data_IF_935789390689
#
_entry.id   IF_935789390689
#
_cell.length_a   1.000
_cell.length_b   1.000
_cell.length_c   1.000
_cell.angle_alpha   90.00
_cell.angle_beta   90.00
_cell.angle_gamma   90.00
#
_symmetry.space_group_name_H-M   'P 1'
#
loop_
_entity.id
_entity.type
_entity.pdbx_description
1 polymer ?
#
# COMPACT_ATOMS: atom_id res chain seq x y z
N UNK A 1 3.70 -17.07 8.93
CA UNK A 1 5.50 -16.00 9.22
C UNK A 1 5.51 -15.45 9.84
N UNK A 2 6.22 -15.28 11.11
CA UNK A 2 6.09 -14.36 12.18
C UNK A 2 7.02 -13.67 11.88
N UNK A 3 6.75 -11.77 12.40
CA UNK A 3 7.69 -10.85 13.05
C UNK A 3 7.11 -10.18 13.71
N UNK A 4 7.88 -9.55 15.05
CA UNK A 4 7.12 -8.85 16.22
C UNK A 4 7.88 -7.61 16.00
N UNK A 5 7.01 -6.88 16.23
CA UNK A 5 7.16 -5.53 16.85
C UNK A 5 6.44 -4.73 18.12
N UNK A 6 7.07 -4.90 18.98
CA UNK A 6 6.42 -4.47 20.33
C UNK A 6 6.34 -3.44 20.83
N UNK A 7 5.60 -2.60 21.17
CA UNK A 7 5.58 -1.38 21.84
C UNK A 7 5.14 -1.55 23.18
N UNK A 8 6.30 -2.73 23.92
CA UNK A 8 6.31 -2.92 25.40
C UNK A 8 6.70 -2.07 26.30
N UNK A 9 6.06 -1.87 26.88
CA UNK A 9 6.28 -0.64 28.15
C UNK A 9 7.82 -1.46 28.72
N UNK A 10 8.42 -1.36 29.14
CA UNK A 10 9.93 -2.29 29.43
C UNK A 10 8.98 -2.87 31.00
N UNK A 11 9.66 -4.55 30.99
CA UNK A 11 9.18 -5.40 31.85
C UNK A 11 7.52 -5.80 32.11
N UNK A 12 6.62 -5.86 30.76
CA UNK A 12 5.38 -6.13 30.52
C UNK A 12 6.08 -7.68 29.70
N UNK A 13 5.63 -9.15 29.95
CA UNK A 13 5.18 -9.89 29.00
C UNK A 13 3.70 -9.81 28.19
N UNK A 14 3.78 -9.40 27.35
CA UNK A 14 2.96 -9.46 26.29
C UNK A 14 2.00 -10.70 26.45
N UNK A 15 0.95 -10.84 27.18
CA UNK A 15 -0.12 -12.15 27.54
C UNK A 15 -1.26 -12.19 25.81
N UNK A 16 -0.77 -13.08 25.20
CA UNK A 16 -1.65 -13.40 24.24
C UNK A 16 -3.03 -14.20 24.69
N UNK A 17 -4.24 -13.99 24.39
CA UNK A 17 -5.56 -14.59 24.33
C UNK A 17 -5.81 -15.00 22.96
N UNK A 18 -5.66 -16.01 22.41
CA UNK A 18 -6.14 -16.90 21.09
C UNK A 18 -7.29 -17.17 21.48
N UNK A 19 -8.38 -16.90 20.17
CA UNK A 19 -10.07 -16.86 19.82
C UNK A 19 -9.96 -17.61 18.66
N UNK A 20 -10.31 -18.68 18.42
CA UNK A 20 -10.95 -19.37 16.95
C UNK A 20 -12.42 -18.91 16.78
N UNK A 21 -12.68 -18.26 15.95
CA UNK A 21 -14.12 -18.27 15.18
C UNK A 21 -14.77 -18.78 13.51
N UNK A 22 -15.32 -18.75 13.30
CA UNK A 22 -16.49 -18.88 11.94
C UNK A 22 -17.50 -18.02 11.78
N UNK A 23 -17.19 -17.46 10.84
CA UNK A 23 -18.21 -16.18 9.94
C UNK A 23 -19.38 -17.05 10.59
N UNK A 24 -20.52 -16.77 10.91
CA UNK A 24 -22.17 -17.18 10.48
C UNK A 24 -22.48 -17.07 9.14
N UNK A 25 -23.63 -17.77 8.73
CA UNK A 25 -24.17 -17.38 7.35
C UNK A 25 -24.23 -15.81 6.90
N UNK A 26 -24.08 -14.80 7.45
CA UNK A 26 -24.28 -13.97 7.29
C UNK A 26 -22.95 -12.76 7.04
N UNK A 27 -21.93 -13.72 7.41
CA UNK A 27 -20.45 -13.53 7.50
C UNK A 27 -20.12 -12.59 8.61
N UNK A 28 -20.75 -12.54 9.64
CA UNK A 28 -20.56 -11.77 10.96
C UNK A 28 -19.68 -12.67 12.33
N UNK A 29 -18.80 -12.41 13.07
CA UNK A 29 -18.53 -13.08 14.24
C UNK A 29 -18.06 -11.98 15.65
N UNK A 30 -18.28 -12.51 16.57
CA UNK A 30 -17.97 -11.60 17.64
C UNK A 30 -17.08 -12.28 18.70
N UNK A 31 -16.09 -11.16 19.34
CA UNK A 31 -15.57 -12.08 20.59
C UNK A 31 -16.14 -11.04 21.40
N UNK A 32 -16.13 -11.62 22.48
CA UNK A 32 -16.47 -10.63 23.79
C UNK A 32 -15.91 -11.20 24.86
N UNK A 33 -15.83 -10.06 25.82
CA UNK A 33 -15.38 -10.57 27.28
C UNK A 33 -13.88 -10.40 27.50
N UNK A 34 -13.50 -9.80 26.28
CA UNK A 34 -11.81 -9.87 26.65
C UNK A 34 -11.48 -8.23 26.86
N UNK A 35 -10.39 -8.11 27.61
CA UNK A 35 -10.03 -6.86 27.95
C UNK A 35 -8.35 -6.17 27.57
N UNK A 36 -8.16 -6.50 26.35
CA UNK A 36 -6.58 -6.19 25.94
C UNK A 36 -6.62 -4.74 25.72
N UNK A 37 -5.29 -4.55 25.07
CA UNK A 37 -4.94 -3.42 24.76
C UNK A 37 -5.10 -3.42 22.65
N UNK A 38 -5.00 -4.54 22.12
CA UNK A 38 -5.41 -4.56 20.82
C UNK A 38 -5.70 -6.03 20.75
N UNK A 39 -6.18 -5.96 19.55
CA UNK A 39 -6.52 -7.39 19.00
C UNK A 39 -5.96 -7.40 17.60
N UNK A 40 -5.25 -8.78 17.42
CA UNK A 40 -4.59 -9.09 16.16
C UNK A 40 -5.70 -10.05 15.62
N UNK A 41 -5.85 -10.14 14.08
CA UNK A 41 -6.88 -10.20 13.39
C UNK A 41 -5.63 -11.04 12.24
N UNK A 42 -6.01 -12.88 12.52
CA UNK A 42 -5.41 -12.76 11.37
C UNK A 42 -7.31 -14.22 10.39
N UNK A 43 -7.54 -13.53 9.45
CA UNK A 43 -8.42 -14.00 8.82
C UNK A 43 -7.62 -15.42 7.94
N UNK A 44 -8.35 -16.76 7.91
CA UNK A 44 -7.89 -17.91 7.19
C UNK A 44 -8.68 -17.60 6.05
N UNK A 45 -8.68 -17.35 5.28
CA UNK A 45 -9.44 -17.19 3.66
C UNK A 45 -10.01 -18.84 3.46
N UNK A 46 -11.41 -18.39 2.90
CA UNK A 46 -12.02 -19.40 1.98
C UNK A 46 -10.89 -19.81 0.86
N UNK A 47 -11.28 -20.91 0.56
CA UNK A 47 -10.32 -21.53 -0.72
C UNK A 47 -11.27 -20.49 -2.09
N UNK A 48 -10.07 -20.35 -2.31
CA UNK A 48 -10.54 -19.02 -3.80
C UNK A 48 -11.59 -17.64 -3.22
N UNK A 49 -10.92 -17.30 -2.06
CA UNK A 49 -11.04 -16.11 -1.23
C UNK A 49 -9.65 -15.70 -1.75
N UNK A 50 -9.23 -13.96 -1.33
CA UNK A 50 -8.39 -13.22 -0.82
C UNK A 50 -8.92 -11.98 0.16
N UNK A 51 -8.02 -11.63 1.08
CA UNK A 51 -8.57 -10.79 2.28
C UNK A 51 -7.57 -9.61 2.07
N UNK A 52 -8.17 -8.57 2.25
CA UNK A 52 -7.23 -7.22 2.65
C UNK A 52 -8.00 -6.58 3.83
N UNK A 53 -7.45 -5.95 4.28
CA UNK A 53 -5.53 -5.66 5.20
C UNK A 53 -5.16 -7.43 5.33
N UNK A 54 -4.23 -7.82 5.13
CA UNK A 54 -3.56 -9.26 5.65
C UNK A 54 -2.64 -8.83 6.79
N UNK A 55 -2.95 -9.26 7.67
CA UNK A 55 -2.93 -8.89 9.96
C UNK A 55 -3.35 -7.75 9.73
N UNK A 56 -4.77 -7.80 10.78
CA UNK A 56 -4.76 -6.24 11.35
C UNK A 56 -4.26 -6.17 12.69
N UNK A 57 -4.31 -5.35 13.08
CA UNK A 57 -4.70 -5.15 14.68
C UNK A 57 -5.36 -3.55 15.02
N UNK A 58 -6.17 -4.02 15.60
CA UNK A 58 -7.22 -3.50 16.03
C UNK A 58 -7.14 -3.05 17.41
N UNK A 59 -7.01 -1.89 17.95
CA UNK A 59 -6.76 -1.09 19.00
C UNK A 59 -8.35 -1.08 19.58
N UNK A 60 -7.97 -1.98 21.22
CA UNK A 60 -8.98 -1.96 21.95
C UNK A 60 -9.37 -0.91 22.87
N UNK A 61 -7.73 -0.14 23.12
CA UNK A 61 -8.00 1.35 24.39
C UNK A 61 -7.43 1.93 23.46
N UNK A 62 -7.01 3.43 24.06
CA UNK A 62 -6.51 4.55 23.87
C UNK A 62 -5.08 3.96 24.20
N UNK A 63 -3.87 4.48 23.51
CA UNK A 63 -2.27 4.27 24.31
C UNK A 63 -1.73 5.89 25.26
N UNK A 64 -2.64 5.72 26.64
CA UNK A 64 -2.39 6.19 27.75
C UNK A 64 -3.31 6.55 28.65
N UNK A 65 -4.19 6.78 28.20
CA UNK A 65 -5.52 6.83 29.53
C UNK A 65 -6.77 5.85 29.44
N UNK A 66 -6.35 4.49 29.21
CA UNK A 66 -7.17 3.19 29.62
C UNK A 66 -8.42 3.13 29.23
N UNK A 67 -8.85 4.73 28.64
CA UNK A 67 -10.07 4.32 27.79
C UNK A 67 -10.49 3.60 26.86
N UNK A 68 -11.48 3.57 26.44
CA UNK A 68 -11.44 2.60 25.06
C UNK A 68 -11.78 3.57 24.25
N UNK A 69 -10.61 3.02 22.86
CA UNK A 69 -10.36 3.54 22.24
C UNK A 69 -12.12 3.87 21.18
N UNK A 70 -12.23 5.08 20.27
CA UNK A 70 -13.16 5.56 19.58
C UNK A 70 -13.75 4.11 18.69
N UNK A 71 -12.55 2.94 18.44
CA UNK A 71 -12.40 1.84 17.91
C UNK A 71 -13.11 0.71 18.04
N UNK A 72 -13.73 0.90 19.33
CA UNK A 72 -14.68 -0.18 19.48
C UNK A 72 -15.79 -0.75 18.93
N UNK A 73 -16.08 -1.36 18.13
CA UNK A 73 -17.02 -1.76 16.95
C UNK A 73 -18.12 -3.10 18.00
N UNK A 74 -19.02 -2.24 17.96
CA UNK A 74 -20.33 -2.89 17.88
C UNK A 74 -21.09 -3.61 17.38
N UNK A 75 -22.47 -4.26 17.49
CA UNK A 75 -23.25 -4.90 16.37
C UNK A 75 -23.47 -3.89 15.73
N UNK A 76 -23.81 -2.62 16.10
CA UNK A 76 -24.23 -1.78 15.63
C UNK A 76 -23.45 -0.76 14.32
N UNK A 77 -22.10 -1.30 14.72
CA UNK A 77 -20.93 -0.51 14.39
C UNK A 77 -19.62 -1.40 13.93
N UNK A 78 -20.03 -2.50 13.33
CA UNK A 78 -19.16 -3.65 13.26
C UNK A 78 -17.69 -2.92 12.49
N UNK A 79 -16.74 -3.96 13.09
CA UNK A 79 -15.76 -3.72 11.99
C UNK A 79 -15.75 -4.76 11.18
N UNK A 80 -15.46 -3.79 9.62
CA UNK A 80 -15.93 -4.69 8.15
C UNK A 80 -14.91 -5.22 7.55
N UNK A 81 -14.47 -6.38 7.14
CA UNK A 81 -13.61 -6.36 6.60
C UNK A 81 -14.26 -7.14 5.31
N UNK A 82 -13.06 -7.08 3.87
CA UNK A 82 -13.79 -7.64 2.58
C UNK A 82 -12.99 -8.74 2.54
N UNK A 83 -13.64 -9.64 1.58
CA UNK A 83 -12.71 -10.74 1.45
C UNK A 83 -14.00 -10.68 -0.50
N UNK A 84 -12.12 -11.12 -1.58
CA UNK A 84 -12.94 -11.23 -2.69
C UNK A 84 -12.35 -12.66 -3.57
N UNK A 85 -13.50 -12.63 -4.00
CA UNK A 85 -13.85 -14.38 -4.49
C UNK A 85 -12.84 -14.32 -5.77
N UNK A 86 -11.71 -14.89 -6.20
CA UNK A 86 -11.25 -14.92 -7.40
C UNK A 86 -12.11 -15.99 -8.58
N UNK A 87 -11.71 -14.91 -9.50
CA UNK A 87 -12.67 -15.43 -10.98
C UNK A 87 -12.12 -16.76 -11.68
N UNK A 88 -12.62 -17.17 -12.55
CA UNK A 88 -12.10 -18.64 -12.62
C UNK A 88 -11.31 -19.11 -13.27
N UNK A 89 -10.48 -18.00 -13.37
CA UNK A 89 -9.09 -18.00 -14.23
C UNK A 89 -7.85 -17.19 -13.54
N UNK A 90 -7.30 -17.76 -12.79
CA UNK A 90 -5.86 -17.42 -12.15
C UNK A 90 -4.69 -16.99 -13.41
N UNK A 91 -4.47 -16.70 -13.70
CA UNK A 91 -3.29 -15.86 -14.33
C UNK A 91 -1.72 -15.97 -14.19
N UNK A 92 -1.10 -16.67 -14.93
CA UNK A 92 0.16 -16.63 -14.54
C UNK A 92 0.82 -15.11 -14.38
N UNK A 93 0.85 -14.61 -13.47
CA UNK A 93 1.83 -12.90 -13.04
C UNK A 93 2.90 -13.05 -12.43
N UNK A 94 3.56 -11.98 -13.14
CA UNK A 94 5.29 -11.73 -12.39
C UNK A 94 4.60 -10.58 -11.40
N UNK A 95 5.53 -11.27 -10.66
CA UNK A 95 5.25 -10.44 -8.91
C UNK A 95 6.83 -10.06 -8.69
N UNK A 96 6.28 -9.09 -7.78
CA UNK A 96 7.67 -8.63 -7.59
C UNK A 96 7.85 -6.97 -6.54
N UNK A 97 8.31 -6.41 -5.82
CA UNK A 97 9.06 -5.32 -4.79
C UNK A 97 10.44 -4.98 -5.12
N UNK A 98 10.25 -3.55 -5.59
CA UNK A 98 11.65 -2.66 -5.12
C UNK A 98 11.45 -1.73 -4.27
N UNK A 99 12.63 -2.20 -3.52
CA UNK A 99 12.90 -0.47 -2.24
C UNK A 99 13.76 0.33 -2.30
N UNK A 100 13.91 1.23 -2.65
CA UNK A 100 14.80 2.27 -3.28
C UNK A 100 14.97 3.28 -2.50
N UNK A 101 15.62 3.67 -1.70
CA UNK A 101 15.97 4.32 -0.40
C UNK A 101 16.80 5.83 -0.73
N UNK A 102 17.53 5.60 -2.00
CA UNK A 102 18.41 6.88 -2.35
C UNK A 102 17.89 7.98 -3.30
N UNK A 103 16.88 7.75 -3.13
CA UNK A 103 16.61 9.14 -4.01
C UNK A 103 16.79 10.61 -3.51
N UNK A 104 17.72 11.11 -4.62
CA UNK A 104 18.00 12.67 -4.49
C UNK A 104 16.60 13.27 -4.90
N UNK A 105 15.87 14.05 -3.79
CA UNK A 105 14.99 14.84 -4.34
C UNK A 105 14.92 16.07 -4.81
N UNK A 106 15.83 16.47 -5.66
CA UNK A 106 16.06 17.59 -6.31
C UNK A 106 15.93 17.44 -7.65
N UNK A 107 15.08 16.60 -7.86
CA UNK A 107 13.85 16.53 -9.35
C UNK A 107 14.87 15.97 -10.63
N UNK A 108 15.82 15.17 -10.01
CA UNK A 108 16.03 14.95 -11.19
C UNK A 108 15.83 13.56 -11.66
N UNK A 109 15.56 12.51 -12.74
CA UNK A 109 14.79 11.65 -13.33
C UNK A 109 15.41 10.33 -12.68
N UNK A 110 14.68 9.54 -11.80
CA UNK A 110 15.14 8.23 -11.90
C UNK A 110 14.02 7.05 -13.11
N UNK A 111 14.39 5.90 -13.42
CA UNK A 111 14.13 5.22 -14.10
C UNK A 111 13.63 3.51 -13.45
N UNK A 112 12.47 3.54 -13.36
CA UNK A 112 12.13 1.89 -12.31
C UNK A 112 11.70 0.49 -14.02
N UNK A 113 12.52 -0.12 -13.59
CA UNK A 113 12.44 -1.02 -14.32
C UNK A 113 12.46 -2.48 -13.41
N UNK A 114 10.77 -2.45 -13.59
CA UNK A 114 10.02 -3.38 -12.64
C UNK A 114 10.73 -5.08 -13.14
N UNK A 115 10.51 -5.02 -14.03
CA UNK A 115 10.95 -7.02 -14.71
C UNK A 115 12.36 -7.05 -14.39
N UNK A 116 13.60 -6.14 -14.09
CA UNK A 116 14.85 -6.15 -13.83
C UNK A 116 14.69 -5.95 -11.52
N UNK A 117 13.47 -5.33 -11.41
CA UNK A 117 13.80 -4.79 -9.71
C UNK A 117 15.13 -3.95 -9.48
N UNK A 118 15.09 -3.04 -10.57
CA UNK A 118 16.04 -1.81 -10.75
C UNK A 118 15.36 -0.51 -10.72
N UNK A 119 16.37 0.50 -9.89
CA UNK A 119 15.84 1.92 -10.17
C UNK A 119 17.29 2.51 -10.55
N UNK A 120 17.51 3.20 -11.53
CA UNK A 120 18.30 3.72 -11.87
C UNK A 120 18.30 5.35 -12.49
N UNK A 121 19.53 5.92 -11.80
CA UNK A 121 19.43 7.52 -12.26
C UNK A 121 19.29 7.66 -14.30
N UNK A 122 18.39 8.26 -14.88
CA UNK A 122 18.31 8.53 -16.20
C UNK A 122 16.92 8.63 -16.63
N UNK A 123 17.26 9.13 -17.59
CA UNK A 123 15.75 9.68 -18.68
C UNK A 123 14.98 8.38 -20.11
N UNK A 124 16.14 7.28 -19.90
CA UNK A 124 15.36 6.46 -20.97
C UNK A 124 15.41 4.87 -20.67
N UNK A 125 14.68 4.33 -21.64
CA UNK A 125 14.54 2.53 -21.51
C UNK A 125 14.13 2.01 -20.10
N UNK A 126 12.70 2.19 -19.83
CA UNK A 126 12.40 1.33 -18.52
C UNK A 126 10.88 1.20 -18.86
N UNK A 127 9.86 1.02 -17.66
CA UNK A 127 8.42 1.06 -17.59
C UNK A 127 8.26 2.83 -17.28
N UNK A 128 8.89 2.93 -16.19
CA UNK A 128 8.52 4.77 -15.97
C UNK A 128 9.65 5.58 -14.95
N UNK A 129 9.75 6.77 -15.45
CA UNK A 129 10.35 7.37 -14.80
C UNK A 129 9.80 8.14 -13.63
N UNK A 130 10.88 8.81 -12.48
CA UNK A 130 10.06 9.19 -11.37
C UNK A 130 10.94 10.77 -11.32
N UNK A 131 10.40 11.49 -10.34
CA UNK A 131 11.44 12.36 -9.94
C UNK A 131 10.58 13.12 -8.88
N UNK A 132 11.30 13.44 -7.67
CA UNK A 132 10.87 13.97 -6.29
C UNK A 132 11.71 15.35 -6.07
N UNK A 133 10.92 16.06 -5.63
CA UNK A 133 11.93 17.04 -5.39
C UNK A 133 11.39 18.00 -3.83
N UNK A 134 11.97 17.97 -2.97
CA UNK A 134 11.98 18.96 -1.78
C UNK A 134 12.95 19.72 -1.63
N UNK A 135 12.80 21.54 -0.55
CA UNK A 135 13.85 21.93 -0.40
C UNK A 135 15.18 21.11 0.48
N UNK A 136 16.52 21.90 0.16
CA UNK A 136 17.44 21.33 1.16
C UNK A 136 17.29 21.94 1.99
N UNK A 137 18.03 21.18 3.19
CA UNK A 137 18.06 21.32 4.67
C UNK A 137 16.76 21.00 5.38
N UNK A 138 15.63 20.12 4.99
CA UNK A 138 14.62 19.75 5.00
C UNK A 138 14.31 19.15 6.46
N UNK A 139 15.66 18.88 6.89
CA UNK A 139 15.97 18.11 8.65
C UNK A 139 15.09 18.16 9.89
N UNK A 140 14.99 19.49 9.56
CA UNK A 140 14.54 20.15 11.07
C UNK A 140 13.40 20.74 10.67
N UNK A 141 12.96 20.82 10.00
CA UNK A 141 11.30 21.50 9.47
C UNK A 141 10.48 20.26 10.03
N UNK A 142 9.05 20.51 10.24
CA UNK A 142 7.92 20.00 10.30
C UNK A 142 7.36 19.62 9.48
N UNK A 143 7.02 20.45 8.35
CA UNK A 143 6.89 20.98 7.46
C UNK A 143 7.37 21.54 5.89
N UNK A 144 7.30 20.76 4.93
CA UNK A 144 8.09 21.34 3.89
C UNK A 144 7.39 21.38 2.61
N UNK A 145 8.10 21.93 1.54
CA UNK A 145 7.03 22.01 0.39
C UNK A 145 7.71 20.74 -0.54
N UNK A 146 6.93 19.85 -0.89
CA UNK A 146 7.37 18.98 -1.77
C UNK A 146 6.79 17.98 -3.05
N UNK A 147 7.20 17.03 -3.82
CA UNK A 147 6.57 17.01 -5.22
C UNK A 147 6.64 15.31 -5.40
N UNK A 148 5.91 15.02 -6.41
CA UNK A 148 6.47 13.99 -7.29
C UNK A 148 6.15 13.33 -8.15
N UNK A 149 6.51 13.13 -9.38
CA UNK A 149 6.08 13.00 -10.21
C UNK A 149 6.56 11.31 -11.49
N UNK A 150 5.50 10.46 -11.53
CA UNK A 150 5.52 9.67 -12.40
C UNK A 150 5.28 9.67 -13.64
N UNK A 151 5.93 9.45 -14.79
CA UNK A 151 5.84 9.39 -16.31
C UNK A 151 6.02 7.98 -16.75
N UNK A 152 5.06 7.79 -17.50
CA UNK A 152 5.13 6.34 -18.42
C UNK A 152 6.22 6.44 -19.42
N UNK A 153 6.94 5.75 -19.33
CA UNK A 153 7.71 5.32 -20.49
C UNK A 153 7.32 4.20 -21.25
N UNK A 154 7.53 3.34 -20.86
CA UNK A 154 6.86 1.98 -21.90
C UNK A 154 5.28 1.43 -21.39
N UNK A 155 4.98 2.37 -20.12
CA UNK A 155 3.60 2.12 -19.37
C UNK A 155 2.89 3.17 -19.53
N UNK A 156 1.50 3.06 -19.40
CA UNK A 156 0.47 3.64 -19.05
C UNK A 156 0.14 3.77 -18.27
N UNK A 157 -0.22 4.88 -17.10
CA UNK A 157 -0.66 4.23 -15.56
C UNK A 157 -2.18 5.09 -15.41
N UNK A 158 -3.25 4.69 -14.71
CA UNK A 158 -4.45 5.09 -14.74
C UNK A 158 -4.29 5.04 -12.70
N UNK A 159 -4.40 5.94 -11.99
CA UNK A 159 -4.90 5.84 -10.65
C UNK A 159 -5.91 5.19 -10.20
N UNK A 160 -5.90 4.46 -9.32
CA UNK A 160 -7.16 3.72 -8.64
C UNK A 160 -7.10 3.48 -7.40
N UNK A 161 -8.86 3.46 -6.75
CA UNK A 161 -8.68 3.37 -5.25
C UNK A 161 -9.38 1.67 -5.28
N UNK A 162 -9.25 1.34 -5.83
CA UNK A 162 -10.04 -0.21 -6.03
C UNK A 162 -8.88 -0.95 -4.96
N UNK A 163 -9.66 -1.92 -3.76
CA UNK A 163 -9.30 -2.50 -2.93
C UNK A 163 -8.22 -3.58 -3.65
N UNK A 164 -8.70 -4.46 -3.94
CA UNK A 164 -8.41 -5.76 -4.70
C UNK A 164 -7.55 -5.53 -6.29
N UNK A 165 -8.04 -4.98 -7.00
CA UNK A 165 -7.52 -4.51 -8.40
C UNK A 165 -7.42 -5.74 -8.83
N UNK A 166 -8.35 -6.50 -9.03
CA UNK A 166 -8.43 -7.82 -9.85
C UNK A 166 -8.50 -7.79 -11.35
N UNK A 167 -9.32 -6.82 -12.25
CA UNK A 167 -9.69 -6.26 -13.84
C UNK A 167 -8.85 -4.92 -14.00
N UNK A 168 -7.98 -4.82 -14.41
CA UNK A 168 -7.61 -3.57 -15.58
C UNK A 168 -9.02 -2.64 -15.90
N UNK A 169 -8.99 -1.42 -16.43
CA UNK A 169 -9.87 -0.79 -16.95
C UNK A 169 -9.92 -1.05 -18.42
N UNK A 170 -10.70 -0.97 -19.42
CA UNK A 170 -10.50 -0.99 -20.55
C UNK A 170 -10.11 0.31 -21.24
N UNK A 171 -10.11 1.62 -20.44
CA UNK A 171 -9.81 2.96 -20.63
C UNK A 171 -9.64 4.15 -19.47
N UNK A 172 -9.04 4.50 -19.92
CA UNK A 172 -8.31 6.22 -18.81
C UNK A 172 -7.57 6.34 -18.24
N UNK A 173 -6.32 5.28 -19.41
CA UNK A 173 -4.57 5.33 -18.97
C UNK A 173 -4.12 6.77 -19.63
N UNK A 174 -3.62 7.33 -18.76
CA UNK A 174 -2.75 8.44 -18.88
C UNK A 174 -0.92 7.95 -19.00
N UNK A 175 -0.49 8.89 -19.32
CA UNK A 175 1.26 9.54 -19.46
C UNK A 175 1.71 9.47 -17.69
N UNK A 176 1.22 10.50 -17.23
CA UNK A 176 1.59 11.82 -16.20
C UNK A 176 1.13 11.40 -14.83
N UNK A 177 1.36 11.33 -14.01
CA UNK A 177 0.88 11.07 -12.44
C UNK A 177 1.50 12.00 -11.87
N UNK A 178 0.99 12.80 -10.88
CA UNK A 178 1.88 14.13 -10.31
C UNK A 178 1.16 14.59 -8.86
N UNK A 179 2.21 14.32 -7.51
CA UNK A 179 1.44 14.73 -6.12
C UNK A 179 2.64 16.31 -6.11
N UNK A 180 1.56 16.95 -5.64
CA UNK A 180 2.49 18.40 -4.98
C UNK A 180 2.01 18.49 -3.29
N UNK A 181 2.59 19.03 -2.67
CA UNK A 181 2.51 19.40 -1.08
C UNK A 181 3.03 20.86 -0.54
N UNK A 182 2.08 21.50 -0.07
CA UNK A 182 2.84 22.90 0.26
C UNK A 182 3.48 22.54 2.38
N UNK A 183 4.27 23.13 2.33
CA UNK A 183 4.05 23.42 3.70
C UNK A 183 3.33 24.13 4.78
N UNK A 184 2.78 23.34 5.40
CA UNK A 184 1.68 24.20 6.58
C UNK A 184 0.39 24.11 6.00
N UNK A 185 0.06 23.01 4.76
CA UNK A 185 -1.34 22.90 4.33
C UNK A 185 -1.69 21.95 5.49
N UNK A 186 -3.41 21.80 5.47
CA UNK A 186 -3.94 20.91 6.39
C UNK A 186 -4.19 19.69 5.91
N UNK A 187 -4.15 19.15 6.41
CA UNK A 187 -3.65 17.21 6.24
C UNK A 187 -2.10 17.22 5.53
N UNK A 188 -1.26 17.81 6.16
CA UNK A 188 0.20 17.73 5.60
C UNK A 188 0.47 16.15 5.90
N UNK A 189 1.19 15.46 4.61
CA UNK A 189 1.82 14.33 4.48
C UNK A 189 3.15 14.17 4.06
N UNK A 190 3.57 13.28 4.82
CA UNK A 190 5.02 13.05 4.17
C UNK A 190 5.10 12.00 3.56
N UNK A 191 3.88 11.09 3.56
CA UNK A 191 3.98 9.92 2.15
C UNK A 191 2.81 10.21 1.68
N UNK A 192 2.66 9.33 0.39
CA UNK A 192 1.73 9.27 -0.37
C UNK A 192 1.73 7.87 -0.94
N UNK A 193 0.82 7.33 -0.94
CA UNK A 193 0.38 5.78 -0.84
C UNK A 193 -0.53 5.44 -2.56
N UNK A 194 0.11 5.76 -3.91
CA UNK A 194 -0.76 6.11 -5.26
C UNK A 194 -0.82 4.54 -5.80
N UNK A 195 -2.15 4.07 -6.15
CA UNK A 195 -2.35 2.66 -6.95
C UNK A 195 -2.47 2.65 -8.47
N UNK A 196 -2.06 2.17 -8.35
CA UNK A 196 -2.17 1.88 -10.52
C UNK A 196 -2.46 0.88 -11.24
N UNK A 197 -3.31 0.84 -12.28
CA UNK A 197 -3.60 -0.28 -13.31
C UNK A 197 -2.16 0.42 -14.35
N UNK A 198 -1.87 -0.26 -15.03
CA UNK A 198 -0.67 -0.40 -15.71
C UNK A 198 -1.45 -1.04 -17.28
N UNK A 199 -0.98 -0.51 -17.89
CA UNK A 199 -1.18 -1.10 -19.44
C UNK A 199 0.65 -0.55 -20.33
N UNK A 200 0.50 -1.42 -20.62
CA UNK A 200 1.79 -1.54 -22.09
C UNK A 200 1.33 -0.38 -22.89
N UNK A 201 2.44 0.50 -23.36
CA UNK A 201 2.02 1.50 -24.59
C UNK A 201 1.51 0.52 -26.42
N UNK A 202 2.23 -0.99 -26.10
CA UNK A 202 1.98 -1.73 -27.00
C UNK A 202 0.21 -2.45 -26.89
N UNK A 203 0.07 -2.33 -26.08
CA UNK A 203 -1.40 -3.04 -25.68
C UNK A 203 -1.72 -4.31 -25.17
N UNK A 204 -0.29 -5.03 -24.75
CA UNK A 204 -0.07 -6.41 -24.95
C UNK A 204 0.22 -6.71 -23.11
N UNK A 205 0.11 -6.02 -22.93
CA UNK A 205 0.50 -6.07 -21.05
C UNK A 205 -0.53 -5.00 -20.22
N UNK A 206 -0.97 -6.21 -19.34
CA UNK A 206 -1.39 -4.98 -18.15
C UNK A 206 -0.94 -5.66 -16.63
N UNK A 207 -1.49 -4.75 -15.78
CA UNK A 207 -0.21 -4.62 -14.62
C UNK A 207 -1.06 -3.98 -13.54
N UNK A 208 -0.63 -3.88 -12.31
CA UNK A 208 -0.93 -2.79 -11.36
C UNK A 208 0.23 -3.02 -10.28
N UNK A 209 0.53 -1.54 -9.87
CA UNK A 209 1.36 -0.91 -9.02
C UNK A 209 0.79 -0.63 -7.30
N UNK A 210 1.12 -1.00 -6.78
CA UNK A 210 1.33 -0.15 -5.11
C UNK A 210 2.52 0.54 -5.18
N UNK A 211 2.58 1.65 -4.84
CA UNK A 211 3.59 2.83 -5.05
C UNK A 211 3.77 3.60 -3.57
N UNK A 212 4.42 3.69 -2.74
CA UNK A 212 4.81 4.09 -1.64
C UNK A 212 6.18 5.37 -2.19
N UNK A 213 5.55 6.57 -1.76
CA UNK A 213 6.78 7.53 -1.65
C UNK A 213 6.98 8.44 -0.09
N UNK A 214 8.26 8.04 0.68
CA UNK A 214 8.51 8.58 1.54
C UNK A 214 9.36 10.09 1.60
N UNK A 215 8.87 11.31 1.73
CA UNK A 215 9.53 12.69 1.15
C UNK A 215 10.29 12.89 2.74
N UNK A 216 10.64 12.33 3.45
CA UNK A 216 11.27 12.47 4.88
C UNK A 216 12.44 11.31 5.22
N UNK A 217 12.94 10.68 4.20
CA UNK A 217 13.33 9.55 4.24
C UNK A 217 14.97 9.94 4.29
N UNK A 218 15.94 10.44 5.52
CA UNK A 218 17.22 10.96 5.59
C UNK A 218 17.18 11.54 4.72
N UNK A 219 18.88 11.69 3.90
CA UNK A 219 19.13 12.65 3.10
C UNK A 219 18.46 12.77 2.19
N UNK A 220 17.91 11.33 1.80
CA UNK A 220 17.23 11.09 0.31
C UNK A 220 15.77 11.33 0.41
N UNK A 221 15.23 10.50 -0.41
CA UNK A 221 13.75 9.62 -0.15
C UNK A 221 13.25 8.67 -0.61
N UNK A 222 12.50 8.24 0.27
CA UNK A 222 12.28 6.74 -0.49
C UNK A 222 11.06 6.65 -1.48
N UNK A 223 10.97 5.35 -1.91
CA UNK A 223 10.15 4.14 -3.08
C UNK A 223 10.10 2.96 -2.71
N UNK A 224 9.16 2.65 -2.71
CA UNK A 224 8.78 0.84 -2.29
C UNK A 224 7.28 0.87 -3.54
N UNK A 225 7.60 -0.16 -4.31
CA UNK A 225 6.80 -0.54 -5.52
C UNK A 225 6.07 -2.28 -5.49
N UNK A 226 5.28 -2.07 -5.11
CA UNK A 226 4.40 -3.60 -5.05
C UNK A 226 4.24 -3.21 -6.44
N UNK A 227 4.55 -4.53 -7.56
CA UNK A 227 3.72 -4.72 -8.97
C UNK A 227 3.11 -6.37 -9.13
N UNK A 228 2.17 -6.17 -9.94
CA UNK A 228 1.88 -7.15 -10.41
C UNK A 228 1.47 -7.23 -12.20
N UNK A 229 2.27 -8.08 -12.65
CA UNK A 229 1.88 -7.76 -14.32
C UNK A 229 1.79 -8.74 -15.36
N UNK A 230 0.58 -8.48 -15.78
CA UNK A 230 0.19 -10.05 -16.71
C UNK A 230 0.54 -9.59 -18.17
N UNK A 231 1.28 -10.69 -18.74
CA UNK A 231 2.04 -10.21 -20.08
C UNK A 231 1.04 -11.43 -21.40
N UNK A 232 0.16 -12.14 -20.90
CA UNK A 232 -0.84 -12.43 -21.80
C UNK A 232 -1.71 -11.49 -22.33
N UNK A 233 -1.71 -10.23 -21.98
CA UNK A 233 -2.52 -9.46 -22.84
C UNK A 233 -3.98 -9.53 -22.35
N UNK A 234 -4.52 -10.34 -21.21
CA UNK A 234 -5.58 -10.25 -20.58
C UNK A 234 -5.77 -9.26 -20.05
N UNK A 235 -6.47 -8.22 -19.13
CA UNK A 235 -6.72 -7.05 -18.16
C UNK A 235 -7.04 -8.22 -16.92
N UNK A 236 -7.06 -9.28 -16.91
CA UNK A 236 -7.42 -10.42 -15.57
C UNK A 236 -5.83 -9.99 -14.78
N UNK A 237 -6.04 -9.57 -13.45
CA UNK A 237 -4.54 -9.60 -12.64
C UNK A 237 -5.15 -9.83 -11.51
N UNK A 238 -4.93 -11.03 -11.53
CA UNK A 238 -5.72 -12.59 -10.43
C UNK A 238 -4.48 -13.63 -10.80
#
# INVERSE_FOLDING_TARGET
MSYFGDTVLPGLKPHYREFDRVSDDLGCFSVEGDNGLALDLKIQPKPGYQFRPVGLQVMLRDEGVGKPAPTISTRESPYVFHAFKHGQKVEGMSKGAIAFYDLVPDGRPYIVKLRSNRVVVGTTDGDFRISVKRPPGWANQTDFDWSVQIDGVDMELQETHDEFASEAPASGYGLIWGFAQKAGTTGYVREVNPKFYLKSRAGVQFGRIEVQFIADYRDGAGLIVHYWLNSSGSRNLE
#
